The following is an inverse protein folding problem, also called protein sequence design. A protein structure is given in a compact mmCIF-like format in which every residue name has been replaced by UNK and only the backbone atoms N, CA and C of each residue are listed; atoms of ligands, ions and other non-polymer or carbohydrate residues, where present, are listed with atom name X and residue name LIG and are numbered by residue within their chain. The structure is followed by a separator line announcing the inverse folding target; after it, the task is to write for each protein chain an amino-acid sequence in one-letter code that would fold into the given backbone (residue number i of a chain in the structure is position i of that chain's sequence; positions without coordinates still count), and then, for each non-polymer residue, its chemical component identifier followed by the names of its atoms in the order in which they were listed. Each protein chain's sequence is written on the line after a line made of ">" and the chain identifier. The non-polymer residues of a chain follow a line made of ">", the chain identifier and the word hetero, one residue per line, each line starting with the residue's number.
data_IF_000082330984
#
_entry.id   IF_000082330984
#
_cell.length_a   1.000
_cell.length_b   1.000
_cell.length_c   1.000
_cell.angle_alpha   90.00
_cell.angle_beta   90.00
_cell.angle_gamma   90.00
#
_symmetry.space_group_name_H-M   'P 1'
#
loop_
_entity.id
_entity.type
_entity.pdbx_description
1 polymer ?
#
# COMPACT_ATOMS: atom_id res chain seq x y z
N UNK A 1 38.56 -24.46 -46.94
CA UNK A 1 37.32 -23.75 -46.99
C UNK A 1 36.88 -23.93 -45.41
N UNK A 2 37.36 -22.62 -44.91
CA UNK A 2 36.52 -23.07 -43.19
C UNK A 2 35.41 -23.02 -43.13
N UNK A 3 34.57 -23.45 -42.34
CA UNK A 3 33.20 -23.58 -41.96
C UNK A 3 32.96 -22.35 -40.75
N UNK A 4 32.49 -21.35 -41.27
CA UNK A 4 31.91 -20.28 -39.98
C UNK A 4 30.54 -20.72 -39.69
N UNK A 5 30.64 -21.10 -38.23
CA UNK A 5 29.80 -21.07 -36.96
C UNK A 5 29.26 -19.66 -36.81
N UNK A 6 27.77 -19.18 -36.82
CA UNK A 6 27.42 -18.04 -36.11
C UNK A 6 26.96 -18.20 -35.27
N UNK A 7 27.10 -17.80 -34.05
CA UNK A 7 26.45 -17.45 -32.72
C UNK A 7 25.02 -17.19 -32.46
N UNK A 8 23.90 -17.54 -32.14
CA UNK A 8 22.10 -17.40 -31.86
C UNK A 8 22.19 -17.71 -30.83
N UNK A 9 21.11 -16.86 -29.91
CA UNK A 9 21.05 -16.69 -28.65
C UNK A 9 19.71 -16.66 -28.73
N UNK A 10 18.81 -18.09 -27.55
CA UNK A 10 17.47 -18.15 -27.69
C UNK A 10 16.77 -17.52 -26.32
N UNK A 11 15.60 -16.81 -26.60
CA UNK A 11 14.98 -16.22 -25.36
C UNK A 11 14.10 -17.91 -24.82
N UNK A 12 14.46 -17.74 -23.20
CA UNK A 12 13.94 -18.75 -22.34
C UNK A 12 12.50 -19.14 -22.17
N UNK A 13 12.26 -17.92 -22.21
CA UNK A 13 10.73 -17.53 -22.30
C UNK A 13 9.29 -17.77 -23.33
N UNK A 14 10.04 -17.26 -24.13
CA UNK A 14 9.11 -17.47 -25.52
C UNK A 14 9.47 -18.56 -27.12
N UNK A 15 10.93 -18.78 -26.34
CA UNK A 15 11.82 -19.49 -27.70
C UNK A 15 12.19 -18.82 -28.68
N UNK A 16 12.06 -17.60 -28.58
CA UNK A 16 12.22 -16.69 -29.77
C UNK A 16 13.62 -16.77 -30.21
N UNK A 17 14.54 -16.83 -31.10
CA UNK A 17 15.85 -16.83 -31.88
C UNK A 17 16.39 -15.60 -32.35
N UNK A 18 16.82 -14.76 -31.74
CA UNK A 18 17.69 -13.50 -31.40
C UNK A 18 19.46 -13.97 -32.10
N UNK A 19 19.60 -12.89 -32.86
CA UNK A 19 21.55 -12.96 -33.72
C UNK A 19 22.29 -12.12 -32.41
N UNK A 20 21.83 -11.96 -31.57
CA UNK A 20 22.56 -11.01 -30.31
C UNK A 20 22.36 -11.58 -29.13
N UNK A 21 22.70 -11.72 -28.05
CA UNK A 21 22.68 -11.81 -27.09
C UNK A 21 21.40 -10.60 -25.98
N UNK A 22 22.04 -9.30 -26.23
CA UNK A 22 21.09 -8.46 -25.58
C UNK A 22 19.29 -8.90 -26.18
N UNK A 23 19.20 -9.18 -27.51
CA UNK A 23 17.76 -9.44 -28.05
C UNK A 23 17.49 -10.40 -27.35
N UNK A 24 17.55 -11.41 -26.90
CA UNK A 24 17.25 -12.56 -26.33
C UNK A 24 16.29 -12.62 -24.85
N UNK A 25 17.71 -11.20 -23.75
CA UNK A 25 17.89 -10.95 -22.83
C UNK A 25 16.30 -10.18 -22.45
N UNK A 26 16.21 -9.42 -23.88
CA UNK A 26 14.82 -7.81 -23.60
C UNK A 26 13.82 -8.78 -24.34
N UNK A 27 14.01 -9.48 -24.92
CA UNK A 27 12.61 -10.54 -25.72
C UNK A 27 11.60 -10.80 -24.59
N UNK A 28 11.62 -11.12 -23.39
CA UNK A 28 10.80 -11.60 -22.41
C UNK A 28 11.64 -11.38 -21.46
N UNK A 29 12.05 -10.14 -20.79
CA UNK A 29 12.54 -9.16 -19.48
C UNK A 29 11.31 -9.42 -18.79
N UNK A 30 12.07 -10.19 -17.30
CA UNK A 30 10.55 -10.00 -16.12
C UNK A 30 10.90 -8.46 -15.90
N UNK A 31 9.46 -8.39 -15.91
CA UNK A 31 9.19 -6.88 -15.86
C UNK A 31 8.74 -7.06 -13.85
N UNK A 32 9.14 -6.36 -13.48
CA UNK A 32 8.71 -5.66 -12.25
C UNK A 32 7.47 -5.08 -11.57
N UNK A 33 6.09 -5.58 -11.92
CA UNK A 33 5.15 -4.75 -11.47
C UNK A 33 5.29 -4.03 -10.37
N UNK A 34 4.41 -3.16 -10.10
CA UNK A 34 4.11 -2.22 -8.46
C UNK A 34 2.66 -2.69 -8.28
N UNK A 35 2.58 -2.81 -7.43
CA UNK A 35 1.06 -3.92 -6.89
C UNK A 35 0.79 -2.57 -5.68
N UNK A 36 -0.23 -2.88 -4.90
CA UNK A 36 -1.10 -1.92 -4.52
C UNK A 36 -2.22 -2.70 -3.13
N UNK A 37 -1.46 -2.50 -1.84
CA UNK A 37 -2.42 -3.21 -1.54
C UNK A 37 -3.52 -2.52 -0.46
N UNK A 38 -5.00 -2.55 -0.33
CA UNK A 38 -5.88 -1.99 0.46
C UNK A 38 -5.57 -2.29 1.90
N UNK A 39 -5.74 -1.08 2.55
CA UNK A 39 -5.23 -1.11 3.90
C UNK A 39 -6.31 -1.76 5.04
N UNK A 40 -7.51 -2.19 4.22
CA UNK A 40 -8.41 -2.48 4.99
C UNK A 40 -8.69 -3.87 4.98
N UNK A 41 -9.24 -4.44 3.98
CA UNK A 41 -9.42 -5.73 3.28
C UNK A 41 -7.98 -6.82 2.78
N UNK A 42 -7.01 -5.85 3.16
CA UNK A 42 -5.50 -6.58 1.82
C UNK A 42 -5.63 -7.32 0.78
N UNK A 43 -6.76 -6.66 0.16
CA UNK A 43 -6.69 -6.93 -1.12
C UNK A 43 -5.75 -6.03 -2.20
N UNK A 44 -5.53 -6.98 -3.40
CA UNK A 44 -4.06 -6.29 -4.10
C UNK A 44 -4.72 -6.03 -5.28
N UNK A 45 -4.34 -4.42 -5.51
CA UNK A 45 -4.92 -4.28 -7.20
C UNK A 45 -3.30 -3.68 -7.92
N UNK A 46 -3.65 -3.61 -9.29
CA UNK A 46 -2.87 -2.60 -10.01
C UNK A 46 -2.21 -1.40 -9.89
N UNK A 47 -3.62 -0.22 -9.12
CA UNK A 47 -3.29 0.67 -9.20
C UNK A 47 -3.81 1.49 -8.02
N UNK A 48 -2.70 2.83 -7.84
CA UNK A 48 -3.29 3.31 -6.05
C UNK A 48 -4.38 3.25 -5.92
N UNK A 49 -5.31 3.88 -6.87
CA UNK A 49 -6.27 4.68 -6.63
C UNK A 49 -7.46 3.58 -6.84
N UNK A 50 -7.15 2.53 -7.07
CA UNK A 50 -8.14 1.17 -7.25
C UNK A 50 -7.95 0.75 -6.07
N UNK A 51 -6.57 0.57 -5.08
CA UNK A 51 -6.50 0.24 -3.81
C UNK A 51 -7.10 1.36 -2.38
N UNK A 52 -6.74 2.27 -3.28
CA UNK A 52 -7.85 3.34 -2.19
C UNK A 52 -8.98 3.34 -2.05
N UNK A 53 -9.47 3.56 -3.01
CA UNK A 53 -11.28 3.74 -3.58
C UNK A 53 -11.62 1.84 -2.94
N UNK A 54 -10.91 0.80 -2.91
CA UNK A 54 -11.21 -0.41 -2.65
C UNK A 54 -12.24 -0.60 -1.49
N UNK A 55 -12.38 0.23 -0.77
CA UNK A 55 -13.03 0.38 0.71
C UNK A 55 -13.44 1.69 1.27
N UNK A 56 -13.38 2.30 0.18
CA UNK A 56 -13.86 4.50 0.02
C UNK A 56 -12.63 4.20 1.74
N UNK A 57 -11.21 4.10 1.74
CA UNK A 57 -11.20 4.53 2.92
C UNK A 57 -10.62 6.53 2.60
N UNK A 58 -11.21 7.49 3.55
CA UNK A 58 -11.16 8.32 3.80
C UNK A 58 -9.53 8.98 4.40
N UNK A 59 -8.85 9.90 4.45
CA UNK A 59 -8.12 10.52 5.20
C UNK A 59 -8.74 12.13 5.99
N UNK A 60 -8.24 12.02 6.76
CA UNK A 60 -8.05 13.60 7.54
C UNK A 60 -6.73 13.87 8.14
N UNK A 61 -6.16 15.35 7.92
CA UNK A 61 -5.06 16.11 8.54
C UNK A 61 -5.20 15.88 9.93
N UNK A 62 -3.77 16.18 10.70
CA UNK A 62 -3.99 16.98 12.40
C UNK A 62 -3.70 18.15 12.01
N UNK A 63 -4.18 18.87 12.99
CA UNK A 63 -4.50 20.38 12.59
C UNK A 63 -2.72 20.91 12.90
N UNK A 64 -2.10 20.21 14.22
CA UNK A 64 -1.15 20.35 14.66
C UNK A 64 0.20 20.32 14.00
N UNK A 65 0.30 18.35 13.16
CA UNK A 65 1.30 18.09 12.83
C UNK A 65 1.40 18.10 11.20
N UNK A 66 0.22 18.43 11.09
CA UNK A 66 -0.34 18.61 9.72
C UNK A 66 0.12 17.12 8.27
N UNK A 67 0.12 15.98 9.10
CA UNK A 67 -0.32 14.93 9.36
C UNK A 67 -1.55 13.78 8.82
N UNK A 68 -1.54 13.55 7.75
CA UNK A 68 -2.74 12.81 6.83
C UNK A 68 -2.53 11.44 7.86
N UNK A 69 -3.90 10.99 8.54
CA UNK A 69 -4.36 9.71 8.50
C UNK A 69 -5.19 9.12 8.23
N UNK A 70 -5.74 8.19 7.75
CA UNK A 70 -6.67 6.98 7.01
C UNK A 70 -7.37 6.64 8.13
N UNK A 71 -8.70 6.32 7.70
CA UNK A 71 -9.68 6.54 8.24
C UNK A 71 -9.83 5.53 8.99
N UNK A 72 -8.41 4.31 8.67
CA UNK A 72 -8.79 2.99 9.52
C UNK A 72 -7.57 3.16 10.80
N UNK A 73 -6.82 4.27 10.96
CA UNK A 73 -6.19 4.81 11.91
C UNK A 73 -6.87 5.06 13.26
N UNK A 74 -6.43 5.12 14.77
CA UNK A 74 -7.19 5.03 15.27
C UNK A 74 -6.87 7.09 15.89
N UNK A 75 -5.81 7.49 15.12
CA UNK A 75 -5.60 8.90 14.83
C UNK A 75 -6.53 9.49 14.03
N UNK A 76 -7.37 9.03 13.05
CA UNK A 76 -8.11 9.78 12.39
C UNK A 76 -9.33 9.78 13.44
N UNK A 77 -9.95 8.80 14.16
CA UNK A 77 -10.97 8.88 14.94
C UNK A 77 -10.30 9.80 16.16
N UNK A 78 -9.38 9.86 16.44
CA UNK A 78 -8.64 10.80 17.32
C UNK A 78 -8.47 12.41 17.14
N UNK A 79 -8.46 12.59 15.82
CA UNK A 79 -8.80 13.80 15.33
C UNK A 79 -10.16 14.43 15.12
N UNK A 80 -11.22 13.17 14.75
CA UNK A 80 -12.45 14.08 14.74
C UNK A 80 -13.23 13.90 16.17
N UNK A 81 -12.96 13.38 16.98
CA UNK A 81 -12.94 13.36 18.76
C UNK A 81 -12.89 14.65 19.60
N UNK A 82 -11.56 14.45 19.29
CA UNK A 82 -10.46 15.32 20.39
C UNK A 82 -9.55 16.42 19.52
N UNK A 83 -9.69 16.44 18.16
CA UNK A 83 -9.67 17.28 17.65
C UNK A 83 -7.90 16.97 16.66
N UNK A 84 -7.07 16.45 17.51
CA UNK A 84 -5.47 15.60 17.15
C UNK A 84 -5.01 14.61 17.49
N UNK A 85 -4.17 13.75 16.43
CA UNK A 85 -3.98 12.77 16.84
C UNK A 85 -3.75 12.32 18.02
N UNK A 86 -3.27 11.05 17.93
CA UNK A 86 -2.34 10.35 19.38
C UNK A 86 -1.35 10.71 19.61
N UNK A 87 -0.64 11.01 18.75
CA UNK A 87 1.36 11.94 19.07
C UNK A 87 0.80 13.17 19.58
N UNK A 88 0.24 14.07 19.10
CA UNK A 88 -0.26 15.35 19.37
C UNK A 88 -0.73 15.71 20.31
N UNK A 89 -1.98 14.56 20.75
CA UNK A 89 -2.16 14.68 22.45
C UNK A 89 -2.27 13.37 22.91
N UNK A 90 -1.36 13.09 23.58
CA UNK A 90 -1.09 11.82 24.16
C UNK A 90 -1.87 11.68 25.47
N UNK A 91 -2.72 12.55 26.53
CA UNK A 91 -3.37 12.50 27.23
C UNK A 91 -5.10 12.62 26.91
N UNK A 92 -5.52 11.29 26.17
CA UNK A 92 -6.92 11.49 26.38
C UNK A 92 -7.58 11.58 27.39
N UNK A 93 -8.89 12.14 27.89
CA UNK A 93 -9.81 11.35 28.67
C UNK A 93 -10.24 10.14 28.06
N UNK A 94 -10.48 9.75 29.88
CA UNK A 94 -11.51 8.98 29.91
C UNK A 94 -11.98 7.84 28.94
N UNK A 95 -13.15 9.07 29.10
CA UNK A 95 -13.86 9.15 28.18
C UNK A 95 -13.82 9.20 26.54
N UNK A 96 -13.00 10.41 26.18
CA UNK A 96 -12.47 10.02 24.57
C UNK A 96 -11.88 9.14 24.14
N UNK A 97 -10.81 8.45 25.12
CA UNK A 97 -10.43 7.24 24.86
C UNK A 97 -11.34 6.07 24.38
N UNK A 98 -12.24 5.59 24.68
CA UNK A 98 -13.52 5.06 24.97
C UNK A 98 -14.36 5.33 23.39
N UNK A 99 -14.27 6.52 23.57
CA UNK A 99 -15.25 7.27 22.27
C UNK A 99 -13.95 7.05 21.06
N UNK A 100 -12.77 7.00 20.90
CA UNK A 100 -12.08 6.81 19.88
C UNK A 100 -12.34 5.32 19.49
N UNK A 101 -11.76 4.18 20.62
CA UNK A 101 -11.46 3.09 20.33
C UNK A 101 -13.24 2.47 20.25
N UNK A 102 -14.22 2.70 20.37
CA UNK A 102 -15.92 2.44 20.24
C UNK A 102 -15.88 2.87 18.37
N UNK A 103 -15.47 3.69 18.22
CA UNK A 103 -16.08 4.29 16.95
C UNK A 103 -15.02 3.61 16.13
N UNK A 104 -13.45 2.94 16.45
CA UNK A 104 -12.91 2.70 15.47
C UNK A 104 -13.09 1.57 15.04
N UNK A 105 -13.76 0.70 16.24
CA UNK A 105 -14.10 -0.94 15.97
C UNK A 105 -15.26 -0.48 14.97
N UNK A 106 -16.15 -0.05 15.78
CA UNK A 106 -17.45 0.18 14.80
C UNK A 106 -17.01 0.27 12.89
N UNK A 107 -16.39 1.61 12.63
CA UNK A 107 -15.77 1.55 11.76
C UNK A 107 -15.12 0.71 10.38
N UNK A 108 -14.27 -0.24 11.86
CA UNK A 108 -13.01 -1.03 10.73
C UNK A 108 -13.55 -2.50 11.64
N UNK A 109 -14.01 -2.96 12.32
CA UNK A 109 -13.93 -4.17 12.73
C UNK A 109 -12.86 -4.47 13.16
N UNK A 110 -11.78 -4.03 13.77
CA UNK A 110 -10.56 -3.81 14.48
C UNK A 110 -10.82 -3.33 15.71
N UNK A 111 -10.05 -4.54 17.05
CA UNK A 111 -10.41 -3.63 17.72
C UNK A 111 -8.84 -3.47 18.38
N UNK A 112 -8.45 -2.10 18.67
CA UNK A 112 -7.07 -1.13 19.06
C UNK A 112 -7.51 -0.45 20.46
N UNK A 113 -6.34 -0.70 21.31
CA UNK A 113 -5.97 0.31 22.31
C UNK A 113 -5.44 0.79 22.53
N UNK A 114 -5.56 2.39 22.43
CA UNK A 114 -5.15 3.70 22.93
C UNK A 114 -3.67 2.91 24.12
N UNK A 115 -2.77 3.22 23.80
CA UNK A 115 -1.54 2.79 24.74
C UNK A 115 -1.03 1.27 25.09
N UNK A 116 -1.91 0.61 23.98
CA UNK A 116 -0.71 -0.33 24.52
C UNK A 116 0.40 -0.92 23.99
#
# INVERSE_FOLDING_TARGET
>A
MKIQVKALYRCCSCREIHDCEDGALECCRPGIEELFECPVCKSVHDDEDAAISCCGVDAVQCPSCLRDYPSISLSFQAIKIAGHCTTCNPMFTIDQQQAIQDLHYHETGRREHLFD
#
